data_IF_385021703045
#
_entry.id   IF_385021703045
#
_cell.length_a   1.000
_cell.length_b   1.000
_cell.length_c   1.000
_cell.angle_alpha   90.00
_cell.angle_beta   90.00
_cell.angle_gamma   90.00
#
_symmetry.space_group_name_H-M   'P 1'
#
loop_
_entity.id
_entity.type
_entity.pdbx_description
1 polymer ?
#
# COMPACT_ATOMS: atom_id res chain seq x y z
N UNK A 1 -1.47 -1.41 21.43
CA UNK A 1 -0.75 -1.53 19.66
C UNK A 1 -0.57 -0.69 19.72
N UNK A 2 0.69 -0.25 19.03
CA UNK A 2 1.95 0.75 18.84
C UNK A 2 1.34 0.76 17.32
N UNK A 3 1.30 1.69 16.50
CA UNK A 3 1.44 1.88 15.30
C UNK A 3 1.82 3.25 14.84
N UNK A 4 2.69 3.14 13.67
CA UNK A 4 3.11 4.80 13.18
C UNK A 4 1.99 5.48 11.91
N UNK A 5 1.53 6.70 12.15
CA UNK A 5 0.47 7.30 11.81
C UNK A 5 1.05 8.87 11.13
N UNK A 6 0.13 9.40 10.22
CA UNK A 6 0.67 10.40 9.53
C UNK A 6 -0.37 11.42 10.40
N UNK A 7 0.67 12.59 10.36
CA UNK A 7 -0.39 13.96 11.39
C UNK A 7 -1.71 13.71 11.73
N UNK A 8 -1.94 14.21 12.55
CA UNK A 8 -3.34 14.58 12.65
C UNK A 8 -4.30 16.09 11.78
N UNK A 9 -5.15 15.54 11.29
CA UNK A 9 -5.75 16.07 10.67
C UNK A 9 -6.82 17.95 11.66
N UNK A 10 -7.21 18.40 11.17
CA UNK A 10 -8.22 19.75 11.54
C UNK A 10 -9.58 18.84 12.59
N UNK A 11 -9.74 17.58 11.96
CA UNK A 11 -10.88 17.12 12.77
C UNK A 11 -10.44 16.38 13.85
N UNK A 12 -8.94 16.08 14.52
CA UNK A 12 -8.66 15.03 15.70
C UNK A 12 -8.34 14.06 14.93
N UNK A 13 -8.40 13.57 13.29
CA UNK A 13 -8.34 12.08 12.96
C UNK A 13 -6.51 11.88 12.46
N UNK A 14 -5.83 11.03 13.12
CA UNK A 14 -4.68 10.26 12.26
C UNK A 14 -4.74 9.06 11.52
N UNK A 15 -4.89 8.97 10.07
CA UNK A 15 -4.31 8.12 9.31
C UNK A 15 -3.30 6.72 9.52
N UNK A 16 -4.00 5.43 9.18
CA UNK A 16 -3.01 4.87 9.54
C UNK A 16 -2.17 4.35 7.96
N UNK A 17 -1.81 5.25 7.32
CA UNK A 17 -1.60 5.35 5.94
C UNK A 17 -1.43 3.92 5.38
N UNK A 18 -0.28 3.49 5.20
CA UNK A 18 0.48 2.23 4.73
C UNK A 18 -0.34 0.67 5.03
N UNK A 19 -1.04 0.87 6.65
CA UNK A 19 -1.93 -0.46 7.47
C UNK A 19 -3.50 -0.33 6.86
N UNK A 20 -3.14 -1.56 6.01
CA UNK A 20 -4.43 -1.81 5.62
C UNK A 20 -4.93 -3.55 6.18
N UNK A 21 -4.30 -3.91 6.50
CA UNK A 21 -4.11 -5.35 6.60
C UNK A 21 -5.39 -5.88 7.47
N UNK A 22 -4.62 -6.45 8.95
CA UNK A 22 -5.40 -6.57 9.91
C UNK A 22 -5.86 -5.47 11.25
N UNK A 23 -5.65 -4.37 10.78
CA UNK A 23 -5.40 -3.08 11.40
C UNK A 23 -7.19 -3.24 12.21
N UNK A 24 -7.99 -3.08 11.95
CA UNK A 24 -9.35 -2.66 12.45
C UNK A 24 -9.51 -3.97 13.36
N UNK A 25 -9.36 -5.25 12.94
CA UNK A 25 -9.41 -6.33 14.02
C UNK A 25 -8.26 -6.06 15.05
N UNK A 26 -7.05 -5.43 15.01
CA UNK A 26 -6.46 -5.02 16.16
C UNK A 26 -7.15 -3.66 16.98
N UNK A 27 -7.66 -3.00 16.47
CA UNK A 27 -8.23 -1.69 17.30
C UNK A 27 -9.57 -2.11 17.97
N UNK A 28 -10.38 -3.29 16.90
CA UNK A 28 -11.47 -3.01 18.07
C UNK A 28 -10.78 -3.93 19.21
N UNK A 29 -10.11 -4.85 19.21
CA UNK A 29 -9.70 -5.59 20.90
C UNK A 29 -8.35 -5.27 21.75
N UNK A 30 -8.04 -3.85 21.07
CA UNK A 30 -6.63 -3.13 22.01
C UNK A 30 -7.26 -3.02 22.90
N UNK A 31 -6.73 -3.00 24.51
CA UNK A 31 -6.84 -1.81 25.49
C UNK A 31 -6.60 -0.73 25.93
N UNK A 32 -4.71 -0.49 24.96
CA UNK A 32 -3.93 1.09 24.58
C UNK A 32 -3.85 1.09 23.27
N UNK A 33 -4.01 2.13 23.07
CA UNK A 33 -3.35 2.73 21.32
C UNK A 33 -2.18 3.98 21.64
N UNK A 34 -1.12 3.63 21.28
CA UNK A 34 -0.09 4.21 21.48
C UNK A 34 0.57 4.84 20.17
N UNK A 35 0.26 5.95 19.60
CA UNK A 35 0.94 6.52 18.32
C UNK A 35 2.27 6.96 18.31
N UNK A 36 3.18 6.81 17.03
CA UNK A 36 4.39 7.28 16.30
C UNK A 36 3.62 8.17 15.27
N UNK A 37 3.54 9.20 15.37
CA UNK A 37 3.56 10.40 14.05
C UNK A 37 4.53 10.36 13.49
N UNK A 38 4.70 10.32 12.32
CA UNK A 38 5.95 10.64 11.28
C UNK A 38 5.53 11.38 10.12
N UNK A 39 5.76 12.61 9.75
CA UNK A 39 5.34 13.51 8.63
C UNK A 39 5.83 13.28 7.18
N UNK A 40 6.07 12.02 7.56
CA UNK A 40 6.74 11.37 6.38
C UNK A 40 5.36 10.30 5.70
N UNK A 41 4.44 9.46 6.67
CA UNK A 41 3.82 8.96 6.60
C UNK A 41 2.31 9.60 5.26
N UNK A 42 2.05 9.06 4.27
CA UNK A 42 1.02 9.36 3.60
C UNK A 42 -0.76 9.55 4.52
N UNK A 43 -1.32 10.15 3.99
CA UNK A 43 -2.87 10.26 4.47
C UNK A 43 -3.19 9.20 3.25
N UNK A 44 -3.76 8.04 3.61
CA UNK A 44 -4.95 7.35 2.72
C UNK A 44 -5.99 8.23 2.77
N UNK A 45 -6.40 7.66 1.59
CA UNK A 45 -7.95 8.38 1.13
C UNK A 45 -8.94 7.44 2.32
N UNK A 46 -8.55 6.79 1.80
CA UNK A 46 -9.91 5.33 2.14
C UNK A 46 -9.39 4.12 2.97
N UNK A 47 -8.53 4.36 4.05
CA UNK A 47 -7.89 3.60 5.09
C UNK A 47 -8.40 4.48 6.29
N UNK A 48 -8.27 3.30 7.38
CA UNK A 48 -8.48 3.24 8.49
C UNK A 48 -8.01 4.73 9.66
N UNK A 49 -9.01 5.39 10.28
CA UNK A 49 -8.74 6.14 10.62
C UNK A 49 -8.61 6.11 12.45
N UNK A 50 -8.30 6.81 13.25
CA UNK A 50 -7.96 6.88 14.51
C UNK A 50 -8.03 8.03 15.26
N UNK A 51 -9.28 8.73 15.67
CA UNK A 51 -9.35 9.76 16.58
C UNK A 51 -8.79 9.59 17.92
N UNK A 52 -8.45 11.28 18.02
CA UNK A 52 -7.26 11.40 19.35
C UNK A 52 -7.71 11.30 20.52
N UNK A 53 -9.02 11.28 20.62
CA UNK A 53 -9.94 10.83 21.91
C UNK A 53 -9.67 9.00 22.23
N UNK A 54 -9.22 8.89 21.00
CA UNK A 54 -8.91 7.20 21.45
C UNK A 54 -7.64 6.40 21.80
N UNK A 55 -6.85 7.89 21.99
CA UNK A 55 -5.29 7.37 22.06
C UNK A 55 -4.15 7.85 23.18
N UNK A 56 -3.67 6.98 24.12
CA UNK A 56 -3.49 6.76 25.18
C UNK A 56 -2.53 7.46 25.46
N UNK A 57 -1.25 7.42 24.35
CA UNK A 57 -0.04 8.28 24.56
C UNK A 57 0.26 8.80 22.46
N UNK A 58 1.05 9.73 22.98
CA UNK A 58 1.64 10.07 21.57
C UNK A 58 3.61 10.67 21.72
N UNK A 59 3.83 10.17 20.72
CA UNK A 59 5.32 10.02 20.36
C UNK A 59 5.45 11.30 18.98
N UNK A 60 6.60 12.30 18.94
CA UNK A 60 6.42 12.39 17.19
C UNK A 60 7.85 11.63 16.74
N UNK A 61 7.96 11.31 15.87
CA UNK A 61 9.31 10.89 15.54
C UNK A 61 9.37 11.16 14.25
N UNK A 62 9.88 11.47 13.60
CA UNK A 62 10.08 11.67 11.94
C UNK A 62 11.57 10.70 10.80
N UNK A 63 11.06 10.22 9.97
CA UNK A 63 12.31 9.49 9.48
C UNK A 63 11.86 9.14 8.26
N UNK A 64 12.66 8.36 7.40
CA UNK A 64 12.14 7.63 5.98
C UNK A 64 11.29 6.53 6.14
N UNK A 65 10.66 6.56 5.65
CA UNK A 65 9.92 5.50 5.25
C UNK A 65 10.75 4.05 4.91
N UNK A 66 10.51 2.61 5.29
CA UNK A 66 11.13 2.02 4.55
C UNK A 66 10.69 1.47 3.17
N UNK A 67 11.53 1.95 2.23
CA UNK A 67 11.17 1.22 0.82
C UNK A 67 11.86 0.03 0.18
N UNK A 68 11.37 -0.67 -0.30
CA UNK A 68 11.77 -1.80 -1.15
C UNK A 68 12.36 -1.52 -2.13
N UNK A 69 13.69 -1.96 -2.48
CA UNK A 69 14.50 -1.05 -3.24
C UNK A 69 14.37 -1.66 -4.96
N UNK A 70 14.02 -0.89 -6.36
CA UNK A 70 13.38 -1.60 -7.21
C UNK A 70 13.97 -2.86 -7.83
N UNK A 71 13.31 -3.60 -8.67
CA UNK A 71 13.84 -4.98 -9.27
C UNK A 71 14.55 -4.72 -10.32
N UNK A 72 15.35 -5.24 -10.63
CA UNK A 72 15.64 -5.16 -12.34
C UNK A 72 14.80 -6.19 -12.64
N UNK A 73 14.47 -5.93 -13.93
CA UNK A 73 14.02 -6.75 -14.71
C UNK A 73 14.75 -7.61 -15.41
N UNK A 74 15.01 -8.86 -15.42
CA UNK A 74 15.70 -9.85 -16.52
C UNK A 74 15.02 -9.98 -18.08
N UNK A 75 15.89 -11.15 -18.97
CA UNK A 75 15.16 -11.23 -20.17
C UNK A 75 14.31 -12.18 -19.49
N UNK A 76 14.53 -13.51 -18.23
CA UNK A 76 13.19 -14.55 -18.08
C UNK A 76 12.19 -13.88 -17.25
N UNK A 77 12.45 -12.83 -16.47
CA UNK A 77 11.21 -12.26 -15.81
C UNK A 77 9.87 -11.30 -16.93
N UNK A 78 10.49 -10.78 -17.88
CA UNK A 78 10.14 -10.25 -18.94
C UNK A 78 9.34 -10.86 -19.86
N UNK A 79 9.74 -11.98 -20.36
CA UNK A 79 9.21 -12.83 -21.22
C UNK A 79 7.75 -13.98 -20.24
N UNK A 80 8.22 -14.31 -18.82
CA UNK A 80 7.08 -14.98 -18.50
C UNK A 80 5.75 -13.74 -18.51
N UNK A 81 6.41 -12.40 -17.79
CA UNK A 81 5.41 -11.08 -17.66
C UNK A 81 4.86 -11.08 -19.06
N UNK A 82 5.34 -10.98 -20.39
CA UNK A 82 4.48 -11.00 -21.44
C UNK A 82 3.33 -12.37 -21.99
N UNK A 83 4.07 -13.40 -21.38
CA UNK A 83 3.38 -14.64 -21.77
C UNK A 83 1.99 -14.27 -20.80
N UNK A 84 2.11 -13.64 -19.54
CA UNK A 84 1.15 -13.81 -18.71
C UNK A 84 0.04 -12.53 -19.12
N UNK A 85 0.84 -11.30 -19.44
CA UNK A 85 -0.15 -9.97 -19.99
C UNK A 85 -0.88 -10.66 -21.30
N UNK A 86 -0.56 -11.29 -21.85
CA UNK A 86 -1.37 -11.86 -23.64
C UNK A 86 -2.18 -12.51 -22.99
N UNK A 87 -2.27 -13.67 -21.65
CA UNK A 87 -4.04 -14.28 -20.98
C UNK A 87 -4.86 -13.01 -20.24
N UNK A 88 -4.19 -12.02 -19.86
CA UNK A 88 -5.17 -10.79 -19.72
C UNK A 88 -5.95 -10.21 -20.49
N UNK A 89 -7.38 -9.91 -20.38
CA UNK A 89 -7.78 -9.31 -21.39
C UNK A 89 -7.86 -7.93 -20.74
N UNK A 90 -8.44 -7.06 -21.15
CA UNK A 90 -8.74 -5.52 -21.15
C UNK A 90 -10.26 -5.84 -20.23
N UNK A 91 -10.05 -4.72 -19.21
CA UNK A 91 -11.50 -4.96 -17.93
C UNK A 91 -11.30 -5.87 -16.72
N UNK A 92 -9.51 -6.38 -16.87
CA UNK A 92 -9.44 -7.54 -16.01
C UNK A 92 -9.49 -6.77 -14.73
N UNK A 93 -10.13 -7.31 -13.00
CA UNK A 93 -9.33 -6.92 -12.01
C UNK A 93 -8.35 -7.62 -11.90
N UNK A 94 -6.85 -6.85 -11.32
CA UNK A 94 -5.39 -7.27 -11.06
C UNK A 94 -5.41 -7.53 -9.59
N UNK A 95 -4.77 -8.39 -9.68
CA UNK A 95 -3.48 -8.64 -7.96
C UNK A 95 -2.39 -8.89 -8.66
N UNK A 96 -1.27 -8.43 -8.04
CA UNK A 96 -0.12 -8.74 -8.39
C UNK A 96 0.91 -9.09 -7.00
N UNK A 97 1.78 -9.67 -6.72
CA UNK A 97 3.14 -9.03 -5.77
C UNK A 97 3.91 -8.40 -5.58
N UNK A 98 4.76 -8.82 -5.32
CA UNK A 98 6.05 -8.20 -5.76
C UNK A 98 7.29 -8.53 -6.16
N UNK A 99 8.28 -7.90 -6.83
CA UNK A 99 9.46 -9.06 -7.43
C UNK A 99 9.54 -9.29 -9.42
N UNK A 100 10.20 -9.23 -10.01
CA UNK A 100 10.47 -9.32 -11.02
C UNK A 100 10.11 -9.42 -12.05
N UNK A 101 9.21 -11.33 -11.69
CA UNK A 101 7.97 -11.39 -12.99
C UNK A 101 6.71 -10.45 -12.33
N UNK A 102 6.13 -9.96 -11.07
CA UNK A 102 4.66 -9.34 -10.70
C UNK A 102 5.34 -8.05 -12.11
N UNK A 103 6.19 -7.62 -11.25
CA UNK A 103 6.95 -6.14 -11.74
C UNK A 103 6.61 -6.14 -13.49
N UNK A 104 7.51 -7.37 -13.63
CA UNK A 104 7.28 -7.46 -15.63
C UNK A 104 6.05 -7.87 -16.13
N UNK A 105 4.69 -7.91 -15.66
CA UNK A 105 4.03 -8.32 -16.01
C UNK A 105 3.06 -7.27 -16.22
N UNK A 106 3.12 -6.21 -14.26
CA UNK A 106 2.38 -4.91 -14.68
C UNK A 106 3.16 -3.80 -16.12
N UNK A 107 4.25 -3.95 -16.37
CA UNK A 107 4.98 -3.23 -17.30
C UNK A 107 4.25 -3.98 -18.24
N UNK A 108 4.43 -4.94 -18.96
CA UNK A 108 3.53 -5.58 -19.88
C UNK A 108 2.78 -5.35 -20.48
N UNK A 109 1.54 -5.25 -19.13
CA UNK A 109 0.18 -4.69 -18.59
C UNK A 109 -0.34 -3.40 -19.52
N UNK A 110 0.61 -2.27 -19.53
CA UNK A 110 0.31 -1.17 -20.16
C UNK A 110 -0.11 -0.71 -21.41
N UNK A 111 -0.29 -1.60 -22.29
CA UNK A 111 -1.15 -1.53 -23.42
C UNK A 111 -2.63 -2.06 -23.83
N UNK A 112 -3.07 -2.70 -21.98
CA UNK A 112 -4.59 -2.96 -21.53
C UNK A 112 -4.95 -1.57 -21.46
N UNK A 113 -6.38 -1.72 -21.54
CA UNK A 113 -7.49 -0.68 -21.22
C UNK A 113 -8.44 -1.63 -20.00
N UNK A 114 -8.90 -0.61 -19.24
CA UNK A 114 -10.19 -0.31 -18.33
C UNK A 114 -10.01 -1.87 -17.46
N UNK A 115 -8.73 -1.76 -17.18
CA UNK A 115 -7.81 -2.40 -16.04
C UNK A 115 -8.95 -1.84 -14.58
N UNK A 116 -8.65 -2.98 -13.65
CA UNK A 116 -9.28 -2.72 -12.02
C UNK A 116 -8.19 -3.04 -11.30
N UNK A 117 -7.97 -3.02 -10.12
CA UNK A 117 -7.12 -3.18 -9.39
C UNK A 117 -7.77 -3.31 -7.88
N UNK A 118 -7.68 -4.86 -7.24
CA UNK A 118 -8.27 -4.88 -6.12
C UNK A 118 -6.83 -6.11 -5.78
N UNK A 119 -6.11 -5.58 -5.12
CA UNK A 119 -5.13 -6.50 -4.32
C UNK A 119 -4.50 -6.74 -2.80
N UNK A 120 -3.70 -7.46 -2.41
CA UNK A 120 -3.72 -7.11 -1.15
C UNK A 120 -2.41 -5.98 -1.06
N UNK A 121 -1.73 -6.17 -1.64
CA UNK A 121 -0.47 -4.51 -1.45
C UNK A 121 -0.94 -4.20 -2.77
N UNK A 122 -0.80 -2.79 -2.69
CA UNK A 122 -0.03 -2.02 -3.99
C UNK A 122 1.13 -1.37 -4.08
N UNK A 123 1.75 -1.85 -5.67
CA UNK A 123 3.17 -1.67 -5.76
C UNK A 123 3.53 -0.56 -6.78
N UNK A 124 4.79 -0.73 -6.83
CA UNK A 124 5.23 0.68 -8.25
C UNK A 124 4.35 0.06 -9.74
N UNK A 125 4.65 -1.38 -9.75
CA UNK A 125 4.21 -2.09 -11.17
C UNK A 125 2.58 -1.29 -11.37
N UNK A 126 2.00 -1.43 -10.17
CA UNK A 126 0.69 -0.96 -10.68
C UNK A 126 0.56 0.59 -10.40
N UNK A 127 1.18 1.31 -10.21
CA UNK A 127 0.79 2.87 -10.06
C UNK A 127 1.11 3.02 -11.44
N UNK A 128 2.72 2.58 -12.04
CA UNK A 128 2.80 2.57 -13.71
C UNK A 128 1.54 2.22 -14.68
N UNK A 129 0.49 1.77 -13.92
CA UNK A 129 -1.24 1.50 -15.04
C UNK A 129 -1.96 1.98 -14.41
N UNK A 130 -1.80 3.37 -13.92
CA UNK A 130 -2.53 4.57 -13.29
C UNK A 130 -2.40 6.09 -14.01
#
# INVERSE_FOLDING_TARGET
MCVEVAPMDRHGYFSLALNGSYIDAMLDKTKRIFLEVNDRQPRGLCGSLIHISQVDAIVEYNHDLPVLPPVQLDEVSKTIGGLIAERIPDGACLQLGIGAIPDATGMALKAKHDLGIHTEMFTDSMVELI
#
